data_IF_988092385895
#
_entry.id   IF_988092385895
#
_cell.length_a   1.000
_cell.length_b   1.000
_cell.length_c   1.000
_cell.angle_alpha   90.00
_cell.angle_beta   90.00
_cell.angle_gamma   90.00
#
_symmetry.space_group_name_H-M   'P 1'
#
loop_
_entity.id
_entity.type
_entity.pdbx_description
1 polymer ?
2 non-polymer ?
3 non-polymer ?
4 water ?
#
# COMPACT_ATOMS: atom_id res chain seq x y z
N UNK A 6 11.82 -5.12 -22.16
CA UNK A 6 12.50 -3.91 -21.64
C UNK A 6 13.12 -4.22 -20.28
N UNK A 7 13.74 -3.21 -19.66
CA UNK A 7 14.59 -3.36 -18.44
C UNK A 7 13.79 -2.98 -17.18
N UNK A 8 12.50 -2.69 -17.30
CA UNK A 8 11.76 -2.22 -16.10
C UNK A 8 10.44 -2.96 -15.88
N UNK A 9 10.04 -3.01 -14.63
CA UNK A 9 8.77 -3.62 -14.19
C UNK A 9 7.68 -2.52 -14.14
N UNK A 10 6.46 -2.90 -14.49
CA UNK A 10 5.30 -1.98 -14.53
C UNK A 10 4.17 -2.60 -13.72
N UNK A 11 4.02 -2.21 -12.45
CA UNK A 11 2.86 -2.67 -11.69
C UNK A 11 1.58 -2.22 -12.38
N UNK A 12 0.48 -2.98 -12.22
CA UNK A 12 -0.82 -2.56 -12.77
C UNK A 12 -1.33 -1.28 -12.09
N UNK A 13 -2.31 -0.63 -12.73
CA UNK A 13 -3.05 0.57 -12.27
C UNK A 13 -3.33 0.45 -10.77
N UNK A 14 -2.94 1.43 -9.95
CA UNK A 14 -3.40 1.55 -8.54
C UNK A 14 -2.96 0.33 -7.72
N UNK A 15 -1.80 -0.24 -8.04
CA UNK A 15 -1.22 -1.39 -7.34
C UNK A 15 -0.80 -1.02 -5.92
N UNK A 16 -1.13 -1.89 -4.97
CA UNK A 16 -0.63 -1.80 -3.59
C UNK A 16 -0.64 -3.16 -2.92
N UNK A 17 0.28 -3.34 -1.98
CA UNK A 17 0.24 -4.44 -1.01
C UNK A 17 -0.73 -4.05 0.12
N UNK A 18 -1.70 -4.89 0.39
CA UNK A 18 -2.70 -4.68 1.45
C UNK A 18 -2.19 -5.29 2.76
N UNK A 19 -1.65 -6.50 2.66
CA UNK A 19 -1.17 -7.26 3.83
C UNK A 19 -0.21 -8.33 3.32
N UNK A 20 0.39 -9.09 4.21
CA UNK A 20 1.15 -10.32 3.85
C UNK A 20 0.30 -11.15 2.88
N UNK A 21 0.78 -11.39 1.66
CA UNK A 21 0.12 -12.24 0.68
C UNK A 21 -1.14 -11.66 0.05
N UNK A 22 -1.43 -10.38 0.22
CA UNK A 22 -2.66 -9.75 -0.34
C UNK A 22 -2.29 -8.45 -1.06
N UNK A 23 -2.72 -8.36 -2.32
CA UNK A 23 -2.46 -7.18 -3.18
C UNK A 23 -3.79 -6.68 -3.75
N UNK A 24 -3.79 -5.42 -4.18
CA UNK A 24 -4.94 -4.81 -4.86
C UNK A 24 -4.45 -4.09 -6.11
N UNK A 25 -5.28 -4.03 -7.14
CA UNK A 25 -4.99 -3.20 -8.33
C UNK A 25 -6.24 -3.02 -9.18
N UNK A 26 -6.09 -2.22 -10.23
CA UNK A 26 -7.00 -2.23 -11.38
C UNK A 26 -6.60 -3.36 -12.33
N UNK A 27 -7.21 -3.36 -13.51
CA UNK A 27 -7.14 -4.48 -14.48
C UNK A 27 -5.71 -4.56 -15.03
N UNK A 28 -4.99 -5.69 -14.81
CA UNK A 28 -3.68 -5.85 -15.42
C UNK A 28 -3.76 -5.96 -16.94
N UNK A 29 -2.77 -5.40 -17.64
CA UNK A 29 -2.58 -5.59 -19.09
C UNK A 29 -1.22 -6.29 -19.28
N UNK A 30 -0.89 -6.66 -20.52
CA UNK A 30 0.31 -7.49 -20.81
C UNK A 30 1.60 -6.77 -20.36
N UNK A 31 1.64 -5.43 -20.31
CA UNK A 31 2.83 -4.66 -19.87
C UNK A 31 3.08 -4.90 -18.37
N UNK A 32 2.07 -5.39 -17.64
CA UNK A 32 2.13 -5.62 -16.17
C UNK A 32 2.50 -7.08 -15.86
N UNK A 33 2.53 -7.99 -16.83
CA UNK A 33 2.67 -9.44 -16.52
C UNK A 33 4.02 -9.73 -15.86
N UNK A 34 5.12 -9.13 -16.36
CA UNK A 34 6.47 -9.43 -15.82
C UNK A 34 6.49 -8.98 -14.34
N UNK A 35 5.84 -7.86 -14.01
CA UNK A 35 5.74 -7.42 -12.58
C UNK A 35 4.93 -8.44 -11.77
N UNK A 36 3.79 -8.88 -12.29
CA UNK A 36 2.92 -9.82 -11.54
C UNK A 36 3.65 -11.14 -11.31
N UNK A 37 4.51 -11.56 -12.23
CA UNK A 37 5.30 -12.81 -12.06
C UNK A 37 6.18 -12.72 -10.82
N UNK A 38 6.68 -11.53 -10.46
CA UNK A 38 7.58 -11.36 -9.30
C UNK A 38 6.79 -11.59 -8.01
N UNK A 39 5.45 -11.55 -8.01
CA UNK A 39 4.67 -11.72 -6.77
C UNK A 39 4.40 -13.19 -6.44
N UNK A 40 4.62 -14.13 -7.38
CA UNK A 40 4.32 -15.55 -7.13
C UNK A 40 2.86 -15.75 -6.74
N UNK A 41 1.93 -15.12 -7.46
CA UNK A 41 0.48 -15.20 -7.14
C UNK A 41 0.01 -16.66 -7.21
N UNK A 42 -0.81 -17.07 -6.27
CA UNK A 42 -1.60 -18.32 -6.37
C UNK A 42 -3.01 -18.02 -6.89
N UNK A 43 -3.53 -16.82 -6.65
CA UNK A 43 -4.97 -16.51 -6.82
C UNK A 43 -5.15 -15.09 -7.34
N UNK A 44 -6.20 -14.89 -8.10
CA UNK A 44 -6.77 -13.55 -8.42
C UNK A 44 -8.22 -13.58 -8.00
N UNK A 45 -8.61 -12.56 -7.23
CA UNK A 45 -10.03 -12.28 -6.94
C UNK A 45 -10.43 -11.17 -7.90
N UNK A 46 -11.27 -11.51 -8.86
CA UNK A 46 -11.70 -10.62 -9.97
C UNK A 46 -13.16 -10.20 -9.71
N UNK A 47 -13.41 -8.90 -9.61
CA UNK A 47 -14.70 -8.38 -9.09
C UNK A 47 -15.56 -7.78 -10.21
N UNK A 48 -15.24 -8.00 -11.48
CA UNK A 48 -16.07 -7.51 -12.63
C UNK A 48 -16.85 -8.68 -13.22
N UNK A 49 -18.08 -8.46 -13.72
CA UNK A 49 -18.84 -9.52 -14.37
C UNK A 49 -18.37 -9.87 -15.79
N UNK A 50 -17.64 -9.00 -16.49
CA UNK A 50 -17.25 -9.27 -17.90
C UNK A 50 -16.32 -10.46 -17.95
N UNK A 51 -16.35 -11.26 -19.04
CA UNK A 51 -15.44 -12.40 -19.17
C UNK A 51 -13.97 -11.92 -19.19
N UNK A 52 -13.07 -12.71 -18.60
CA UNK A 52 -11.63 -12.40 -18.55
C UNK A 52 -11.09 -12.40 -19.97
N UNK A 53 -10.38 -11.36 -20.45
CA UNK A 53 -9.85 -11.36 -21.80
C UNK A 53 -8.88 -12.53 -22.01
N UNK A 54 -8.74 -12.98 -23.26
CA UNK A 54 -7.91 -14.15 -23.64
C UNK A 54 -6.47 -13.96 -23.18
N UNK A 55 -5.89 -12.78 -23.41
CA UNK A 55 -4.51 -12.39 -23.00
C UNK A 55 -4.29 -12.68 -21.50
N UNK A 56 -5.21 -12.19 -20.67
CA UNK A 56 -5.18 -12.36 -19.19
C UNK A 56 -5.39 -13.83 -18.84
N UNK A 57 -6.30 -14.52 -19.53
CA UNK A 57 -6.55 -15.95 -19.26
C UNK A 57 -5.27 -16.75 -19.51
N UNK A 58 -4.59 -16.49 -20.63
CA UNK A 58 -3.34 -17.23 -20.97
C UNK A 58 -2.27 -16.93 -19.91
N UNK A 59 -2.13 -15.69 -19.46
CA UNK A 59 -1.15 -15.39 -18.37
C UNK A 59 -1.49 -16.20 -17.12
N UNK A 60 -2.75 -16.15 -16.69
CA UNK A 60 -3.27 -16.90 -15.51
C UNK A 60 -2.90 -18.39 -15.64
N UNK A 61 -3.20 -18.98 -16.78
CA UNK A 61 -2.98 -20.44 -17.01
C UNK A 61 -1.47 -20.75 -16.98
N UNK A 62 -0.68 -20.01 -17.76
CA UNK A 62 0.79 -20.20 -17.87
C UNK A 62 1.44 -20.08 -16.49
N UNK A 63 0.95 -19.16 -15.65
CA UNK A 63 1.61 -18.82 -14.36
C UNK A 63 1.02 -19.61 -13.20
N UNK A 64 0.06 -20.49 -13.44
CA UNK A 64 -0.49 -21.36 -12.39
C UNK A 64 -1.26 -20.57 -11.36
N UNK A 65 -2.06 -19.61 -11.82
CA UNK A 65 -2.87 -18.74 -10.93
C UNK A 65 -4.34 -19.16 -11.03
N UNK A 66 -4.96 -19.35 -9.88
CA UNK A 66 -6.41 -19.64 -9.81
C UNK A 66 -7.22 -18.33 -9.94
N UNK A 67 -8.25 -18.34 -10.79
CA UNK A 67 -9.18 -17.19 -10.95
C UNK A 67 -10.42 -17.45 -10.09
N UNK A 68 -10.71 -16.55 -9.16
CA UNK A 68 -12.00 -16.48 -8.46
C UNK A 68 -12.74 -15.26 -8.99
N UNK A 69 -13.87 -15.45 -9.67
CA UNK A 69 -14.66 -14.33 -10.23
C UNK A 69 -15.91 -14.14 -9.40
N UNK A 70 -16.05 -12.99 -8.75
CA UNK A 70 -17.29 -12.60 -8.05
C UNK A 70 -17.74 -11.31 -8.71
N UNK A 71 -18.50 -11.44 -9.80
CA UNK A 71 -18.89 -10.31 -10.65
C UNK A 71 -19.83 -9.38 -9.94
N UNK A 72 -19.36 -8.18 -9.61
CA UNK A 72 -20.20 -7.10 -9.02
C UNK A 72 -20.48 -6.12 -10.15
N UNK A 73 -21.75 -5.79 -10.35
CA UNK A 73 -22.17 -4.88 -11.45
C UNK A 73 -21.52 -3.52 -11.20
N UNK A 74 -20.78 -3.01 -12.20
CA UNK A 74 -20.14 -1.68 -12.19
C UNK A 74 -21.18 -0.57 -12.28
N UNK A 75 -21.83 -0.27 -11.16
CA UNK A 75 -22.88 0.78 -11.05
C UNK A 75 -22.21 2.13 -10.73
N UNK A 76 -22.81 3.21 -11.22
CA UNK A 76 -22.38 4.61 -10.95
C UNK A 76 -23.30 5.19 -9.86
N UNK A 77 -22.77 6.04 -8.98
CA UNK A 77 -23.55 6.73 -7.93
C UNK A 77 -24.63 7.59 -8.60
N UNK A 78 -25.81 7.78 -7.98
CA UNK A 78 -26.12 7.24 -6.65
C UNK A 78 -26.87 5.90 -6.63
N UNK A 79 -26.87 5.17 -7.74
CA UNK A 79 -27.61 3.89 -7.90
C UNK A 79 -26.62 2.72 -7.88
N UNK A 80 -25.77 2.66 -6.85
CA UNK A 80 -24.80 1.54 -6.64
C UNK A 80 -25.42 0.51 -5.69
N UNK A 81 -25.32 -0.77 -6.05
CA UNK A 81 -25.88 -1.92 -5.30
C UNK A 81 -24.78 -2.99 -5.19
N UNK A 82 -23.92 -2.89 -4.17
CA UNK A 82 -22.81 -3.86 -3.90
C UNK A 82 -23.41 -5.08 -3.20
N UNK A 83 -23.42 -6.28 -3.83
CA UNK A 83 -24.00 -7.45 -3.18
C UNK A 83 -23.13 -7.86 -1.98
N UNK A 84 -23.74 -7.83 -0.80
CA UNK A 84 -23.16 -8.35 0.46
C UNK A 84 -22.64 -9.78 0.23
N UNK A 85 -23.40 -10.63 -0.44
CA UNK A 85 -23.07 -12.06 -0.60
C UNK A 85 -21.73 -12.23 -1.35
N UNK A 86 -21.53 -11.49 -2.44
CA UNK A 86 -20.31 -11.60 -3.26
C UNK A 86 -19.10 -11.10 -2.48
N UNK A 87 -19.24 -10.00 -1.74
CA UNK A 87 -18.15 -9.50 -0.87
C UNK A 87 -17.85 -10.58 0.18
N UNK A 88 -18.86 -11.22 0.75
CA UNK A 88 -18.63 -12.27 1.80
C UNK A 88 -17.89 -13.47 1.19
N UNK A 89 -18.27 -13.90 0.00
CA UNK A 89 -17.58 -15.07 -0.63
C UNK A 89 -16.11 -14.67 -0.92
N UNK A 90 -15.87 -13.45 -1.39
CA UNK A 90 -14.51 -12.98 -1.71
C UNK A 90 -13.69 -12.90 -0.41
N UNK A 91 -14.28 -12.44 0.70
CA UNK A 91 -13.57 -12.37 2.01
C UNK A 91 -13.15 -13.78 2.44
N UNK A 92 -14.01 -14.77 2.22
CA UNK A 92 -13.70 -16.19 2.58
C UNK A 92 -12.43 -16.64 1.82
N UNK A 93 -12.30 -16.30 0.55
CA UNK A 93 -11.08 -16.61 -0.25
C UNK A 93 -9.86 -15.91 0.36
N UNK A 94 -9.98 -14.61 0.70
CA UNK A 94 -8.87 -13.79 1.28
C UNK A 94 -8.43 -14.38 2.62
N UNK A 95 -9.36 -14.88 3.40
CA UNK A 95 -9.06 -15.34 4.77
C UNK A 95 -8.41 -16.73 4.75
N UNK A 96 -8.40 -17.45 3.63
CA UNK A 96 -7.70 -18.75 3.53
C UNK A 96 -6.27 -18.53 3.02
N UNK A 97 -5.26 -18.66 3.90
CA UNK A 97 -3.82 -18.51 3.59
C UNK A 97 -3.44 -19.39 2.37
N UNK A 98 -4.12 -20.51 2.11
CA UNK A 98 -3.78 -21.41 0.96
C UNK A 98 -3.90 -20.65 -0.36
N UNK A 99 -4.74 -19.62 -0.41
CA UNK A 99 -5.00 -18.84 -1.64
C UNK A 99 -3.94 -17.73 -1.83
N UNK A 100 -3.10 -17.49 -0.82
CA UNK A 100 -2.07 -16.41 -0.84
C UNK A 100 -0.85 -16.92 -1.57
N UNK A 101 -0.11 -16.06 -2.31
CA UNK A 101 -0.47 -14.66 -2.51
C UNK A 101 -1.65 -14.45 -3.47
N UNK A 102 -2.50 -13.49 -3.13
CA UNK A 102 -3.74 -13.19 -3.89
C UNK A 102 -3.73 -11.71 -4.31
N UNK A 103 -4.07 -11.48 -5.58
CA UNK A 103 -4.33 -10.14 -6.13
C UNK A 103 -5.84 -9.95 -6.27
N UNK A 104 -6.35 -8.90 -5.62
CA UNK A 104 -7.75 -8.44 -5.81
C UNK A 104 -7.68 -7.39 -6.94
N UNK A 105 -8.48 -7.53 -7.98
CA UNK A 105 -8.61 -6.45 -8.99
C UNK A 105 -10.03 -6.33 -9.54
N UNK A 106 -10.33 -5.13 -9.97
CA UNK A 106 -11.56 -4.80 -10.73
C UNK A 106 -11.12 -4.09 -12.01
N UNK A 107 -11.75 -3.00 -12.44
CA UNK A 107 -11.34 -2.27 -13.68
C UNK A 107 -10.26 -1.25 -13.29
N UNK A 108 -10.56 -0.33 -12.37
CA UNK A 108 -9.56 0.69 -11.95
C UNK A 108 -9.05 0.43 -10.52
N UNK A 109 -9.65 -0.52 -9.78
CA UNK A 109 -9.17 -0.84 -8.44
C UNK A 109 -9.49 0.21 -7.39
N UNK A 110 -10.59 0.94 -7.57
CA UNK A 110 -11.01 2.06 -6.67
C UNK A 110 -12.28 1.70 -5.89
N UNK A 111 -13.31 1.17 -6.54
CA UNK A 111 -14.67 1.05 -5.96
C UNK A 111 -14.89 -0.38 -5.46
N UNK A 112 -15.07 -1.33 -6.37
CA UNK A 112 -15.36 -2.73 -5.97
C UNK A 112 -14.18 -3.27 -5.14
N UNK A 113 -12.95 -3.07 -5.62
CA UNK A 113 -11.72 -3.46 -4.90
C UNK A 113 -11.63 -2.73 -3.56
N UNK A 114 -11.90 -1.43 -3.53
CA UNK A 114 -11.86 -0.62 -2.30
C UNK A 114 -12.82 -1.15 -1.24
N UNK A 115 -14.03 -1.55 -1.65
CA UNK A 115 -15.07 -2.08 -0.73
C UNK A 115 -14.57 -3.40 -0.15
N UNK A 116 -14.04 -4.29 -0.98
CA UNK A 116 -13.60 -5.60 -0.45
C UNK A 116 -12.45 -5.37 0.56
N UNK A 117 -11.48 -4.53 0.20
CA UNK A 117 -10.37 -4.24 1.13
C UNK A 117 -10.91 -3.59 2.41
N UNK A 118 -11.82 -2.62 2.32
CA UNK A 118 -12.37 -1.95 3.51
C UNK A 118 -13.05 -2.94 4.43
N UNK A 119 -13.79 -3.90 3.88
CA UNK A 119 -14.46 -4.95 4.69
C UNK A 119 -13.41 -5.85 5.37
N UNK A 120 -12.30 -6.15 4.70
CA UNK A 120 -11.19 -6.90 5.33
C UNK A 120 -10.65 -6.08 6.52
N UNK A 121 -10.43 -4.77 6.33
CA UNK A 121 -9.91 -3.93 7.44
C UNK A 121 -10.90 -3.95 8.61
N UNK A 122 -12.20 -4.00 8.34
CA UNK A 122 -13.20 -4.06 9.43
C UNK A 122 -12.99 -5.35 10.23
N UNK A 123 -12.74 -6.47 9.54
CA UNK A 123 -12.44 -7.76 10.21
C UNK A 123 -11.14 -7.64 11.02
N UNK A 124 -10.20 -6.82 10.58
CA UNK A 124 -8.89 -6.58 11.29
C UNK A 124 -9.08 -5.52 12.40
N UNK A 125 -10.30 -5.07 12.64
CA UNK A 125 -10.67 -4.18 13.80
C UNK A 125 -10.15 -2.76 13.61
N UNK A 126 -9.87 -2.32 12.38
CA UNK A 126 -9.52 -0.91 12.11
C UNK A 126 -10.71 0.00 12.45
N UNK A 127 -10.46 1.19 12.98
CA UNK A 127 -11.54 2.20 13.14
C UNK A 127 -11.99 2.65 11.75
N UNK A 128 -13.24 3.07 11.62
CA UNK A 128 -13.81 3.42 10.29
C UNK A 128 -12.99 4.55 9.64
N UNK A 129 -12.56 5.56 10.40
CA UNK A 129 -11.85 6.71 9.78
C UNK A 129 -10.58 6.19 9.07
N UNK A 130 -9.87 5.21 9.65
CA UNK A 130 -8.63 4.65 9.06
C UNK A 130 -8.99 3.84 7.80
N UNK A 131 -10.10 3.12 7.83
CA UNK A 131 -10.58 2.34 6.66
C UNK A 131 -10.91 3.33 5.52
N UNK A 132 -11.68 4.37 5.82
CA UNK A 132 -12.12 5.36 4.81
C UNK A 132 -10.90 6.08 4.24
N UNK A 133 -9.93 6.42 5.09
CA UNK A 133 -8.74 7.17 4.60
C UNK A 133 -8.00 6.31 3.57
N UNK A 134 -7.82 5.04 3.86
CA UNK A 134 -7.14 4.14 2.90
C UNK A 134 -7.97 4.01 1.63
N UNK A 135 -9.29 3.79 1.75
CA UNK A 135 -10.19 3.75 0.58
C UNK A 135 -10.01 5.02 -0.29
N UNK A 136 -10.00 6.18 0.33
CA UNK A 136 -9.97 7.49 -0.38
C UNK A 136 -8.60 7.68 -1.05
N UNK A 137 -7.53 7.10 -0.48
CA UNK A 137 -6.19 7.23 -1.10
C UNK A 137 -6.25 6.70 -2.54
N UNK A 138 -6.95 5.59 -2.79
CA UNK A 138 -7.05 4.98 -4.13
C UNK A 138 -8.18 5.65 -4.93
N UNK A 139 -9.34 5.88 -4.30
CA UNK A 139 -10.51 6.39 -5.04
C UNK A 139 -10.28 7.86 -5.42
N UNK A 140 -9.57 8.61 -4.58
CA UNK A 140 -9.18 10.03 -4.79
C UNK A 140 -10.43 10.83 -5.22
N UNK A 141 -10.41 11.53 -6.36
CA UNK A 141 -11.53 12.39 -6.79
C UNK A 141 -12.80 11.57 -7.07
N UNK A 142 -12.72 10.24 -7.19
CA UNK A 142 -13.92 9.39 -7.43
C UNK A 142 -14.33 8.64 -6.15
N UNK A 143 -13.93 9.08 -4.97
CA UNK A 143 -14.41 8.50 -3.69
C UNK A 143 -15.94 8.62 -3.69
N UNK A 144 -16.63 7.53 -3.40
CA UNK A 144 -18.10 7.45 -3.39
C UNK A 144 -18.60 7.26 -1.95
N UNK A 145 -19.58 8.06 -1.55
CA UNK A 145 -20.26 7.90 -0.26
C UNK A 145 -20.85 6.47 -0.21
N UNK A 146 -21.38 5.97 -1.33
CA UNK A 146 -22.07 4.64 -1.36
C UNK A 146 -21.09 3.53 -0.99
N UNK A 147 -19.85 3.61 -1.46
CA UNK A 147 -18.81 2.61 -1.15
C UNK A 147 -18.56 2.64 0.37
N UNK A 148 -18.43 3.85 0.93
CA UNK A 148 -18.06 3.99 2.36
C UNK A 148 -19.26 3.57 3.23
N UNK A 149 -20.48 3.89 2.82
CA UNK A 149 -21.72 3.51 3.55
C UNK A 149 -21.80 1.97 3.60
N UNK A 150 -21.49 1.30 2.49
CA UNK A 150 -21.46 -0.18 2.42
C UNK A 150 -20.50 -0.73 3.48
N UNK A 151 -19.29 -0.16 3.58
CA UNK A 151 -18.28 -0.56 4.59
C UNK A 151 -18.84 -0.24 5.99
N UNK A 152 -19.49 0.91 6.16
CA UNK A 152 -20.04 1.34 7.49
C UNK A 152 -21.07 0.29 7.95
N UNK A 153 -21.92 -0.21 7.06
CA UNK A 153 -23.04 -1.11 7.45
C UNK A 153 -22.61 -2.58 7.41
N UNK A 154 -21.49 -2.94 6.78
CA UNK A 154 -21.13 -4.36 6.57
C UNK A 154 -20.95 -5.04 7.93
N UNK A 155 -21.66 -6.16 8.13
CA UNK A 155 -21.76 -6.88 9.42
C UNK A 155 -20.62 -7.90 9.51
N UNK A 156 -19.78 -7.80 10.55
CA UNK A 156 -18.58 -8.68 10.69
C UNK A 156 -18.87 -9.79 11.71
N UNK A 157 -20.12 -9.97 12.14
CA UNK A 157 -20.58 -10.98 13.15
C UNK A 157 -20.16 -12.39 12.74
N UNK A 158 -20.52 -12.81 11.52
CA UNK A 158 -20.43 -14.20 11.01
C UNK A 158 -18.98 -14.70 11.02
N UNK A 159 -18.01 -13.82 10.76
CA UNK A 159 -16.55 -14.11 10.76
C UNK A 159 -15.97 -14.04 12.17
N UNK A 160 -16.04 -12.85 12.79
CA UNK A 160 -15.41 -12.52 14.10
C UNK A 160 -16.29 -13.05 15.24
N UNK B 8 -10.85 -0.87 18.93
CA UNK B 8 -10.38 -0.75 17.50
C UNK B 8 -8.92 -0.32 17.39
N UNK B 9 -8.29 -0.70 16.31
CA UNK B 9 -6.90 -0.34 16.00
C UNK B 9 -6.90 0.92 15.12
N UNK B 10 -5.89 1.77 15.33
CA UNK B 10 -5.73 3.04 14.60
C UNK B 10 -4.33 3.06 13.98
N UNK B 11 -4.19 2.71 12.70
CA UNK B 11 -2.91 2.89 12.03
C UNK B 11 -2.51 4.37 12.06
N UNK B 12 -1.21 4.65 12.03
CA UNK B 12 -0.73 6.02 11.95
C UNK B 12 -1.13 6.65 10.61
N UNK B 13 -1.03 7.97 10.59
CA UNK B 13 -1.28 8.82 9.42
C UNK B 13 -0.62 8.22 8.16
N UNK B 14 -1.38 8.05 7.07
CA UNK B 14 -0.84 7.69 5.73
C UNK B 14 -0.12 6.34 5.79
N UNK B 15 -0.59 5.44 6.65
CA UNK B 15 -0.01 4.11 6.83
C UNK B 15 -0.19 3.25 5.57
N UNK B 16 0.86 2.53 5.18
CA UNK B 16 0.75 1.51 4.13
C UNK B 16 1.86 0.48 4.28
N UNK B 17 1.59 -0.73 3.81
CA UNK B 17 2.60 -1.75 3.59
C UNK B 17 3.26 -1.49 2.22
N UNK B 18 4.57 -1.36 2.20
CA UNK B 18 5.39 -1.12 0.98
C UNK B 18 5.77 -2.47 0.36
N UNK B 19 6.19 -3.41 1.19
CA UNK B 19 6.68 -4.73 0.76
C UNK B 19 6.66 -5.64 1.99
N UNK B 20 7.00 -6.90 1.81
CA UNK B 20 7.22 -7.84 2.93
C UNK B 20 8.14 -7.15 3.95
N UNK B 21 7.69 -6.99 5.18
CA UNK B 21 8.54 -6.46 6.27
C UNK B 21 8.82 -4.97 6.17
N UNK B 22 8.12 -4.21 5.30
CA UNK B 22 8.42 -2.76 5.14
C UNK B 22 7.09 -1.98 5.12
N UNK B 23 7.00 -0.99 6.00
CA UNK B 23 5.81 -0.12 6.16
C UNK B 23 6.24 1.34 6.04
N UNK B 24 5.27 2.21 5.71
CA UNK B 24 5.49 3.67 5.67
C UNK B 24 4.34 4.36 6.42
N UNK B 25 4.63 5.49 7.02
CA UNK B 25 3.61 6.33 7.67
C UNK B 25 4.15 7.74 7.95
N UNK B 26 3.23 8.58 8.42
CA UNK B 26 3.55 9.79 9.19
C UNK B 26 3.84 9.46 10.64
N UNK B 27 3.92 10.49 11.47
CA UNK B 27 4.45 10.39 12.85
C UNK B 27 3.44 9.62 13.69
N UNK B 28 3.79 8.46 14.27
CA UNK B 28 2.87 7.76 15.17
C UNK B 28 2.65 8.49 16.50
N UNK B 29 1.43 8.42 17.03
CA UNK B 29 1.11 8.91 18.39
C UNK B 29 0.60 7.72 19.21
N UNK B 30 0.37 7.93 20.49
CA UNK B 30 0.05 6.83 21.42
C UNK B 30 -1.25 6.12 20.98
N UNK B 31 -2.16 6.79 20.27
CA UNK B 31 -3.40 6.15 19.76
C UNK B 31 -3.07 5.03 18.73
N UNK B 32 -1.87 5.06 18.16
CA UNK B 32 -1.42 4.15 17.07
C UNK B 32 -0.60 2.98 17.64
N UNK B 33 -0.23 3.01 18.92
CA UNK B 33 0.74 2.04 19.48
C UNK B 33 0.17 0.63 19.44
N UNK B 34 -1.11 0.43 19.78
CA UNK B 34 -1.70 -0.94 19.79
C UNK B 34 -1.68 -1.48 18.36
N UNK B 35 -1.97 -0.65 17.36
CA UNK B 35 -1.85 -1.10 15.94
C UNK B 35 -0.41 -1.47 15.60
N UNK B 36 0.55 -0.62 15.93
CA UNK B 36 1.97 -0.91 15.57
C UNK B 36 2.44 -2.20 16.25
N UNK B 37 1.93 -2.50 17.44
CA UNK B 37 2.29 -3.76 18.13
C UNK B 37 1.91 -4.97 17.27
N UNK B 38 0.86 -4.90 16.46
CA UNK B 38 0.39 -6.04 15.63
C UNK B 38 1.41 -6.31 14.53
N UNK B 39 2.30 -5.35 14.21
CA UNK B 39 3.27 -5.53 13.10
C UNK B 39 4.53 -6.28 13.57
N UNK B 40 4.80 -6.41 14.87
CA UNK B 40 6.04 -7.06 15.37
C UNK B 40 7.29 -6.36 14.84
N UNK B 41 7.36 -5.03 14.93
CA UNK B 41 8.46 -4.25 14.34
C UNK B 41 9.79 -4.62 15.02
N UNK B 42 10.87 -4.68 14.24
CA UNK B 42 12.26 -4.70 14.79
C UNK B 42 12.87 -3.30 14.77
N UNK B 43 12.42 -2.44 13.86
CA UNK B 43 13.07 -1.13 13.69
C UNK B 43 12.12 -0.07 13.12
N UNK B 44 12.51 1.16 13.35
CA UNK B 44 11.87 2.35 12.75
C UNK B 44 13.00 3.11 12.05
N UNK B 45 12.76 3.54 10.81
CA UNK B 45 13.61 4.51 10.09
C UNK B 45 12.86 5.84 10.18
N UNK B 46 13.44 6.78 10.91
CA UNK B 46 12.82 8.07 11.25
C UNK B 46 13.55 9.18 10.52
N UNK B 47 12.84 9.94 9.68
CA UNK B 47 13.49 10.86 8.70
C UNK B 47 13.37 12.33 9.10
N UNK B 48 13.02 12.64 10.34
CA UNK B 48 12.91 14.05 10.83
C UNK B 48 14.03 14.33 11.80
N UNK B 49 14.54 15.58 11.87
CA UNK B 49 15.63 15.92 12.80
C UNK B 49 15.16 16.09 14.25
N UNK B 50 13.87 16.25 14.50
CA UNK B 50 13.36 16.58 15.85
C UNK B 50 13.59 15.37 16.77
N UNK B 51 13.93 15.59 18.05
CA UNK B 51 14.11 14.48 18.97
C UNK B 51 12.78 13.74 19.13
N UNK B 52 12.87 12.43 19.27
CA UNK B 52 11.72 11.53 19.47
C UNK B 52 11.06 11.85 20.81
N UNK B 53 9.73 11.99 20.84
CA UNK B 53 9.01 12.24 22.09
C UNK B 53 9.17 11.09 23.10
N UNK B 54 9.07 11.43 24.39
CA UNK B 54 9.23 10.48 25.52
C UNK B 54 8.22 9.35 25.36
N UNK B 55 6.97 9.66 25.03
CA UNK B 55 5.91 8.66 24.77
C UNK B 55 6.41 7.63 23.76
N UNK B 56 6.95 8.08 22.64
CA UNK B 56 7.38 7.18 21.55
C UNK B 56 8.62 6.38 22.00
N UNK B 57 9.55 7.03 22.69
CA UNK B 57 10.77 6.35 23.21
C UNK B 57 10.36 5.21 24.16
N UNK B 58 9.38 5.43 25.02
CA UNK B 58 8.91 4.39 25.97
C UNK B 58 8.30 3.23 25.16
N UNK B 59 7.50 3.53 24.13
CA UNK B 59 6.95 2.52 23.21
C UNK B 59 8.07 1.67 22.59
N UNK B 60 9.12 2.31 22.07
CA UNK B 60 10.26 1.58 21.47
C UNK B 60 10.92 0.69 22.53
N UNK B 61 11.18 1.23 23.72
CA UNK B 61 11.90 0.49 24.79
C UNK B 61 11.06 -0.75 25.17
N UNK B 62 9.77 -0.58 25.39
CA UNK B 62 8.85 -1.67 25.82
C UNK B 62 8.78 -2.77 24.75
N UNK B 63 8.94 -2.42 23.48
CA UNK B 63 8.70 -3.34 22.34
C UNK B 63 10.02 -3.83 21.74
N UNK B 64 11.17 -3.38 22.24
CA UNK B 64 12.48 -3.82 21.73
C UNK B 64 12.70 -3.31 20.31
N UNK B 65 12.20 -2.12 19.98
CA UNK B 65 12.29 -1.56 18.60
C UNK B 65 13.51 -0.63 18.53
N UNK B 66 14.37 -0.85 17.54
CA UNK B 66 15.59 -0.04 17.26
C UNK B 66 15.19 1.20 16.45
N UNK B 67 15.65 2.38 16.87
CA UNK B 67 15.40 3.65 16.15
C UNK B 67 16.63 4.07 15.35
N UNK B 68 16.45 4.19 14.04
CA UNK B 68 17.44 4.76 13.10
C UNK B 68 16.94 6.14 12.67
N UNK B 69 17.65 7.20 13.02
CA UNK B 69 17.25 8.59 12.71
C UNK B 69 18.21 9.14 11.66
N UNK B 70 17.67 9.55 10.53
CA UNK B 70 18.39 10.31 9.48
C UNK B 70 17.61 11.60 9.29
N UNK B 71 18.02 12.64 9.99
CA UNK B 71 17.21 13.87 10.13
C UNK B 71 17.28 14.71 8.88
N UNK B 72 16.26 14.64 8.04
CA UNK B 72 16.18 15.44 6.79
C UNK B 72 15.37 16.70 7.12
N UNK B 73 15.95 17.87 6.91
CA UNK B 73 15.28 19.13 7.32
C UNK B 73 14.04 19.28 6.44
N UNK B 74 12.90 19.65 7.04
CA UNK B 74 11.71 20.06 6.30
C UNK B 74 12.10 21.22 5.41
N UNK B 75 11.67 21.20 4.16
CA UNK B 75 11.93 22.26 3.15
C UNK B 75 10.67 22.40 2.33
N UNK B 76 10.40 23.60 1.81
CA UNK B 76 9.20 23.86 0.99
C UNK B 76 9.66 24.27 -0.42
N UNK B 77 8.87 23.91 -1.43
CA UNK B 77 9.13 24.39 -2.82
C UNK B 77 9.10 25.91 -2.76
N UNK B 78 9.84 26.60 -3.65
CA UNK B 78 10.68 25.97 -4.68
C UNK B 78 12.16 25.79 -4.30
N UNK B 79 12.46 25.71 -3.01
CA UNK B 79 13.83 25.62 -2.48
C UNK B 79 13.99 24.27 -1.76
N UNK B 80 13.61 23.16 -2.41
CA UNK B 80 13.70 21.78 -1.85
C UNK B 80 15.07 21.21 -2.21
N UNK B 81 15.84 20.75 -1.22
CA UNK B 81 17.16 20.13 -1.47
C UNK B 81 17.26 18.83 -0.67
N UNK B 82 16.74 17.74 -1.24
CA UNK B 82 16.67 16.38 -0.63
C UNK B 82 18.11 15.88 -0.47
N UNK B 83 18.58 15.59 0.75
CA UNK B 83 19.98 15.21 0.94
C UNK B 83 20.14 13.75 0.48
N UNK B 84 20.82 13.61 -0.64
CA UNK B 84 21.22 12.32 -1.27
C UNK B 84 21.85 11.40 -0.21
N UNK B 85 22.81 11.89 0.58
CA UNK B 85 23.55 11.06 1.57
C UNK B 85 22.57 10.47 2.59
N UNK B 86 21.66 11.25 3.14
CA UNK B 86 20.71 10.77 4.19
C UNK B 86 19.75 9.75 3.60
N UNK B 87 19.25 9.97 2.38
CA UNK B 87 18.37 8.98 1.72
C UNK B 87 19.14 7.67 1.55
N UNK B 88 20.40 7.73 1.11
CA UNK B 88 21.19 6.50 0.86
C UNK B 88 21.51 5.79 2.18
N UNK B 89 21.80 6.52 3.26
CA UNK B 89 22.05 5.87 4.57
C UNK B 89 20.78 5.13 5.01
N UNK B 90 19.61 5.76 4.85
CA UNK B 90 18.31 5.15 5.20
C UNK B 90 18.05 3.90 4.33
N UNK B 91 18.38 3.98 3.04
CA UNK B 91 18.17 2.85 2.10
C UNK B 91 19.06 1.67 2.51
N UNK B 92 20.29 1.94 2.93
CA UNK B 92 21.24 0.90 3.44
C UNK B 92 20.57 0.14 4.60
N UNK B 93 19.96 0.86 5.53
CA UNK B 93 19.26 0.22 6.68
C UNK B 93 18.06 -0.58 6.16
N UNK B 94 17.28 0.00 5.28
CA UNK B 94 16.03 -0.59 4.74
C UNK B 94 16.33 -1.92 4.05
N UNK B 95 17.47 -2.04 3.36
CA UNK B 95 17.80 -3.23 2.52
C UNK B 95 18.32 -4.38 3.38
N UNK B 96 18.68 -4.16 4.65
CA UNK B 96 19.12 -5.24 5.56
C UNK B 96 17.88 -5.92 6.17
N UNK B 97 17.59 -7.14 5.72
CA UNK B 97 16.43 -7.97 6.17
C UNK B 97 16.44 -8.17 7.68
N UNK B 98 17.60 -8.12 8.34
CA UNK B 98 17.71 -8.32 9.80
C UNK B 98 16.96 -7.18 10.53
N UNK B 99 16.75 -6.04 9.88
CA UNK B 99 16.07 -4.88 10.48
C UNK B 99 14.56 -4.96 10.30
N UNK B 100 14.06 -5.93 9.54
CA UNK B 100 12.61 -6.08 9.24
C UNK B 100 11.95 -6.86 10.37
N UNK B 101 10.65 -6.65 10.65
CA UNK B 101 9.84 -5.59 10.03
C UNK B 101 10.28 -4.18 10.42
N UNK B 102 10.23 -3.26 9.44
CA UNK B 102 10.67 -1.86 9.63
C UNK B 102 9.54 -0.92 9.21
N UNK B 103 9.30 0.09 10.04
CA UNK B 103 8.41 1.22 9.68
C UNK B 103 9.28 2.43 9.35
N UNK B 104 9.10 2.94 8.13
CA UNK B 104 9.66 4.24 7.68
C UNK B 104 8.65 5.29 8.09
N UNK B 105 9.06 6.33 8.81
CA UNK B 105 8.12 7.45 9.02
C UNK B 105 8.85 8.78 9.07
N UNK B 106 8.08 9.80 8.75
CA UNK B 106 8.50 11.21 8.78
C UNK B 106 7.44 11.95 9.61
N UNK B 107 7.05 13.14 9.22
CA UNK B 107 6.00 13.90 9.94
C UNK B 107 4.65 13.49 9.36
N UNK B 108 4.48 13.60 8.04
CA UNK B 108 3.18 13.29 7.37
C UNK B 108 3.29 12.05 6.46
N UNK B 109 4.48 11.53 6.21
CA UNK B 109 4.64 10.31 5.40
C UNK B 109 4.42 10.58 3.91
N UNK B 110 4.66 11.80 3.43
CA UNK B 110 4.38 12.20 2.02
C UNK B 110 5.67 12.50 1.24
N UNK B 111 6.61 13.28 1.78
CA UNK B 111 7.73 13.85 0.99
C UNK B 111 9.01 13.09 1.32
N UNK B 112 9.55 13.23 2.53
CA UNK B 112 10.79 12.51 2.91
C UNK B 112 10.55 11.00 2.80
N UNK B 113 9.46 10.50 3.39
CA UNK B 113 9.09 9.07 3.29
C UNK B 113 8.87 8.71 1.82
N UNK B 114 8.16 9.54 1.07
CA UNK B 114 7.88 9.28 -0.35
C UNK B 114 9.15 9.13 -1.18
N UNK B 115 10.16 9.97 -0.93
CA UNK B 115 11.44 9.93 -1.68
C UNK B 115 12.17 8.62 -1.35
N UNK B 116 12.18 8.22 -0.05
CA UNK B 116 12.93 7.00 0.34
C UNK B 116 12.27 5.80 -0.36
N UNK B 117 10.95 5.70 -0.27
CA UNK B 117 10.20 4.58 -0.89
C UNK B 117 10.40 4.61 -2.41
N UNK B 118 10.34 5.78 -3.05
CA UNK B 118 10.52 5.83 -4.51
C UNK B 118 11.91 5.33 -4.94
N UNK B 119 12.94 5.66 -4.17
CA UNK B 119 14.32 5.21 -4.45
C UNK B 119 14.40 3.69 -4.24
N UNK B 120 13.71 3.14 -3.23
CA UNK B 120 13.60 1.66 -3.12
C UNK B 120 12.96 1.11 -4.39
N UNK B 121 11.86 1.69 -4.86
CA UNK B 121 11.20 1.17 -6.08
C UNK B 121 12.16 1.22 -7.29
N UNK B 122 13.00 2.24 -7.38
CA UNK B 122 13.96 2.36 -8.51
C UNK B 122 14.97 1.21 -8.40
N UNK B 123 15.41 0.86 -7.20
CA UNK B 123 16.27 -0.34 -7.02
C UNK B 123 15.52 -1.61 -7.41
N UNK B 124 14.20 -1.66 -7.19
CA UNK B 124 13.35 -2.82 -7.57
C UNK B 124 13.00 -2.79 -9.08
N UNK B 125 13.56 -1.85 -9.84
CA UNK B 125 13.48 -1.76 -11.33
C UNK B 125 12.09 -1.34 -11.81
N UNK B 126 11.31 -0.66 -10.96
CA UNK B 126 10.01 -0.11 -11.41
C UNK B 126 10.27 1.01 -12.43
N UNK B 127 9.43 1.12 -13.46
CA UNK B 127 9.51 2.28 -14.38
C UNK B 127 9.14 3.54 -13.59
N UNK B 128 9.67 4.69 -14.02
CA UNK B 128 9.48 5.97 -13.30
C UNK B 128 8.00 6.30 -13.14
N UNK B 129 7.17 6.08 -14.17
CA UNK B 129 5.73 6.46 -14.10
C UNK B 129 5.05 5.69 -12.95
N UNK B 130 5.41 4.42 -12.75
CA UNK B 130 4.84 3.59 -11.66
C UNK B 130 5.32 4.11 -10.29
N UNK B 131 6.57 4.50 -10.20
CA UNK B 131 7.16 5.07 -8.96
C UNK B 131 6.41 6.37 -8.63
N UNK B 132 6.27 7.25 -9.61
CA UNK B 132 5.60 8.56 -9.44
C UNK B 132 4.13 8.39 -9.05
N UNK B 133 3.44 7.42 -9.67
CA UNK B 133 2.02 7.21 -9.36
C UNK B 133 1.86 6.82 -7.88
N UNK B 134 2.71 5.95 -7.38
CA UNK B 134 2.64 5.53 -5.96
C UNK B 134 2.98 6.75 -5.06
N UNK B 135 4.06 7.47 -5.38
CA UNK B 135 4.44 8.69 -4.64
C UNK B 135 3.23 9.64 -4.56
N UNK B 136 2.56 9.88 -5.69
CA UNK B 136 1.44 10.86 -5.76
C UNK B 136 0.23 10.38 -4.96
N UNK B 137 0.05 9.07 -4.85
CA UNK B 137 -1.09 8.54 -4.08
C UNK B 137 -1.03 9.05 -2.64
N UNK B 138 0.14 9.09 -2.03
CA UNK B 138 0.32 9.58 -0.64
C UNK B 138 0.41 11.09 -0.60
N UNK B 139 1.17 11.68 -1.51
CA UNK B 139 1.41 13.14 -1.46
C UNK B 139 0.15 13.91 -1.87
N UNK B 140 -0.66 13.33 -2.77
CA UNK B 140 -1.97 13.85 -3.25
C UNK B 140 -1.79 15.31 -3.69
N UNK B 141 -2.53 16.27 -3.14
CA UNK B 141 -2.47 17.69 -3.57
C UNK B 141 -1.10 18.30 -3.22
N UNK B 142 -0.32 17.63 -2.37
CA UNK B 142 1.02 18.12 -1.97
C UNK B 142 2.15 17.41 -2.76
N UNK B 143 1.82 16.74 -3.85
CA UNK B 143 2.86 16.13 -4.68
C UNK B 143 3.82 17.24 -5.13
N UNK B 144 5.12 16.99 -5.02
CA UNK B 144 6.15 17.97 -5.40
C UNK B 144 7.01 17.51 -6.57
N UNK B 145 7.15 18.38 -7.56
CA UNK B 145 8.03 18.03 -8.71
C UNK B 145 9.46 17.80 -8.20
N UNK B 146 9.91 18.52 -7.19
CA UNK B 146 11.28 18.39 -6.68
C UNK B 146 11.50 16.97 -6.10
N UNK B 147 10.50 16.38 -5.43
CA UNK B 147 10.63 15.00 -4.91
C UNK B 147 10.78 14.04 -6.10
N UNK B 148 9.97 14.23 -7.14
CA UNK B 148 9.97 13.33 -8.32
C UNK B 148 11.27 13.49 -9.11
N UNK B 149 11.76 14.73 -9.25
CA UNK B 149 13.05 15.03 -9.92
C UNK B 149 14.19 14.31 -9.16
N UNK B 150 14.19 14.36 -7.82
CA UNK B 150 15.19 13.63 -7.00
C UNK B 150 15.18 12.14 -7.38
N UNK B 151 13.99 11.54 -7.48
CA UNK B 151 13.86 10.11 -7.85
C UNK B 151 14.32 9.90 -9.29
N UNK B 152 14.00 10.82 -10.20
CA UNK B 152 14.38 10.68 -11.64
C UNK B 152 15.91 10.62 -11.74
N UNK B 153 16.63 11.46 -11.03
CA UNK B 153 18.10 11.55 -11.23
C UNK B 153 18.85 10.57 -10.29
N UNK B 154 18.19 9.99 -9.31
CA UNK B 154 18.81 9.07 -8.34
C UNK B 154 19.53 7.95 -9.09
N UNK B 155 20.84 7.85 -8.92
CA UNK B 155 21.66 6.84 -9.61
C UNK B 155 21.68 5.56 -8.77
N UNK B 156 21.14 4.45 -9.28
CA UNK B 156 21.05 3.18 -8.49
C UNK B 156 22.40 2.42 -8.41
N UNK B 157 23.42 2.80 -9.17
CA UNK B 157 24.68 2.02 -9.40
C UNK B 157 25.33 1.46 -8.12
N UNK B 158 25.44 2.22 -7.02
CA UNK B 158 26.20 1.79 -5.82
C UNK B 158 25.39 0.78 -4.96
N UNK B 159 24.10 0.58 -5.25
CA UNK B 159 23.20 -0.38 -4.54
C UNK B 159 22.92 -1.63 -5.40
N UNK B 160 23.28 -1.61 -6.68
CA UNK B 160 22.97 -2.69 -7.66
C UNK B 160 23.82 -3.93 -7.39
X LIG C 1 -15.48 4.83 -13.42
X LIG C 1 -15.85 3.37 -13.66
X LIG C 1 -17.20 3.19 -14.17
X LIG C 1 -17.59 4.18 -15.25
X LIG C 1 -17.30 5.66 -14.87
X LIG C 1 -15.81 5.77 -14.60
X LIG C 1 -19.48 0.90 -14.89
X LIG C 1 -18.07 0.71 -14.13
X LIG C 1 -18.33 1.04 -12.53
X LIG C 1 -17.51 -0.66 -14.39
X LIG C 1 -17.20 1.87 -14.75
X LIG C 1 -19.00 3.97 -15.50
X LIG C 1 -19.43 3.87 -17.02
X LIG C 1 -18.67 2.53 -17.57
X LIG C 1 -18.67 5.18 -17.64
X LIG C 1 -20.91 3.85 -17.20
X LIG C 1 -18.08 6.07 -13.71
X LIG C 1 -15.38 7.14 -14.29
X LIG C 1 -14.51 8.15 -15.33
X LIG C 1 -14.06 9.34 -14.31
X LIG C 1 -13.13 7.40 -15.74
X LIG C 1 -15.27 8.59 -16.55
X LIG C 1 -14.05 4.87 -13.23
X LIG C 1 -13.44 5.37 -11.86
X LIG C 1 -13.05 3.97 -10.97
X LIG C 1 -14.59 6.12 -10.99
X LIG C 1 -12.28 6.28 -12.20
X LIG C 1 -15.80 2.60 -12.37
X LIG C 1 -14.76 1.47 -12.28
X LIG C 1 -13.43 2.07 -12.33
X LIG C 1 -15.17 0.50 -13.30
X LIG C 1 -14.88 0.73 -10.84
X LIG C 1 -13.78 -0.25 -9.95
X LIG C 1 -14.77 -0.97 -9.15
X LIG C 1 -13.08 -1.11 -11.02
X LIG C 1 -13.03 1.00 -9.46
X LIG D 1 3.52 20.64 5.24
X LIG D 1 4.67 20.37 6.15
X LIG D 1 5.41 21.64 6.52
X LIG D 1 4.49 22.69 7.09
X LIG D 1 3.34 22.99 6.12
X LIG D 1 2.60 21.67 5.85
X LIG D 1 8.13 23.09 7.87
X LIG D 1 7.92 21.56 7.32
X LIG D 1 8.35 21.84 5.75
X LIG D 1 8.75 20.52 8.01
X LIG D 1 6.34 21.30 7.52
X LIG D 1 5.27 23.88 7.21
X LIG D 1 5.34 24.63 8.58
X LIG D 1 6.52 23.86 9.41
X LIG D 1 3.94 24.28 9.44
X LIG D 1 5.59 26.11 8.32
X LIG D 1 3.92 23.56 4.89
X LIG D 1 1.56 21.92 4.92
X LIG D 1 0.22 22.66 5.40
X LIG D 1 -0.21 21.88 6.77
X LIG D 1 0.49 24.26 5.73
X LIG D 1 -0.75 22.38 4.26
X LIG D 1 2.82 19.40 5.18
X LIG D 1 2.28 18.64 3.81
X LIG D 1 3.22 17.37 3.68
X LIG D 1 2.60 19.57 2.58
X LIG D 1 0.84 18.19 3.86
X LIG D 1 5.59 19.53 5.45
X LIG D 1 5.87 17.99 5.91
X LIG D 1 5.20 17.08 4.97
X LIG D 1 5.62 17.88 7.38
X LIG D 1 7.42 17.90 5.82
X LIG D 1 8.36 18.38 4.47
X LIG D 1 9.13 19.72 4.68
X LIG D 1 9.38 17.15 4.23
X LIG D 1 7.37 18.50 3.17
X LIG E 1 7.14 14.22 5.13
X LIG E 1 7.30 12.68 4.71
X LIG E 1 5.93 14.73 4.45
X LIG E 1 8.37 14.90 4.65
X LIG E 1 6.99 14.34 6.60
#
# INVERSE_FOLDING_TARGET
GSFTEELHLIPPLNFSMVDNGIFRSGFPDSANFSFLQTLGLRSIIYLCPEPYPESNLQFLKSNGIRLFQFGIEGNKEPFVNIPDHKIRMALKVLLDEKNHPVLIHSKRGKHRTGCLVGCLRKLQKWCLTSIFDEYQRFAAAKARVSDQRFMEIFDVSSFSHIPMSFSCSIR
GSFTEELHLIPPLNFSMVDNGIFRSGFPDSANFSFLQTLGLRSIIYLCPEPYPESNLQFLKSNGIRLFQFGIEGNKEPFVNIPDHKIRMALKVLLDEKNHPVLIHSKRGKHRTGCLVGCLRKLQKWCLTSIFDEYQRFAAAKARVSDQRFMEIFDVSSFSHIPMSFSCSIR
U6J C6 C5 C4 C3 C2 C1 O24 PA4 O34 O44 O14 O13 PA3 O23 O33 O43 O12 O11 PA1 O21 O31 O41 O16 PA6 O26 O36 O46 O15 PA5 O25 O35 O45 PB5 O75 O55 O65
U6J C6 C5 C4 C3 C2 C1 O24 PA4 O34 O44 O14 O13 PA3 O23 O33 O43 O12 O11 PA1 O21 O31 O41 O16 PA6 O26 O36 O46 O15 PA5 O25 O35 O45 PB5 O75 O55 O65
PO4 P O1 O2 O3 O4
#
